data_IF_689396920755
#
_entry.id   IF_689396920755
#
_cell.length_a   1.000
_cell.length_b   1.000
_cell.length_c   1.000
_cell.angle_alpha   90.00
_cell.angle_beta   90.00
_cell.angle_gamma   90.00
#
_symmetry.space_group_name_H-M   'P 1'
#
loop_
_entity.id
_entity.type
_entity.pdbx_description
1 polymer ?
#
# COMPACT_ATOMS: atom_id res chain seq x y z
N UNK A 1 16.72 33.57 12.43
CA UNK A 1 16.17 32.81 10.40
C UNK A 1 14.73 32.09 11.26
N UNK A 2 13.50 33.20 10.87
CA UNK A 2 12.11 32.44 11.30
C UNK A 2 11.90 31.00 10.22
N UNK A 3 11.68 30.19 10.56
CA UNK A 3 10.87 29.08 9.81
C UNK A 3 9.44 29.36 9.28
N UNK A 4 9.45 29.34 7.79
CA UNK A 4 8.24 29.92 7.27
C UNK A 4 7.02 28.51 6.27
N UNK A 5 7.08 27.72 7.67
CA UNK A 5 6.24 27.08 7.28
C UNK A 5 5.06 26.38 8.27
N UNK A 6 4.40 27.20 9.35
CA UNK A 6 3.79 26.87 10.55
C UNK A 6 2.12 27.34 9.40
N UNK A 7 1.33 26.92 9.12
CA UNK A 7 -0.03 27.23 9.32
C UNK A 7 -0.73 27.95 10.23
N UNK A 8 -0.62 29.23 10.20
CA UNK A 8 -1.30 29.79 10.79
C UNK A 8 -2.13 29.48 12.27
N UNK A 9 -2.58 29.38 13.14
CA UNK A 9 -3.58 29.44 14.03
C UNK A 9 -4.67 29.48 14.01
N UNK A 10 -4.91 30.48 13.04
CA UNK A 10 -6.19 30.89 12.47
C UNK A 10 -6.48 30.41 11.31
N UNK A 11 -6.21 29.48 10.32
CA UNK A 11 -6.26 28.80 9.25
C UNK A 11 -6.37 27.32 9.63
N UNK A 12 -5.86 27.28 11.31
CA UNK A 12 -6.10 25.81 11.69
C UNK A 12 -7.88 26.02 12.62
N UNK A 13 -7.73 27.08 13.18
CA UNK A 13 -9.63 27.35 13.60
C UNK A 13 -10.69 27.32 12.93
N UNK A 14 -10.01 27.41 11.47
CA UNK A 14 -11.19 27.94 10.50
C UNK A 14 -11.30 26.38 9.75
N UNK A 15 -10.56 25.48 9.36
CA UNK A 15 -10.54 24.29 9.21
C UNK A 15 -11.20 23.49 10.30
N UNK A 16 -11.03 23.31 11.81
CA UNK A 16 -12.03 22.74 12.23
C UNK A 16 -13.13 23.03 12.64
N UNK A 17 -13.71 24.68 12.36
CA UNK A 17 -14.84 25.02 12.44
C UNK A 17 -15.63 24.33 11.10
N UNK A 18 -15.19 24.15 10.08
CA UNK A 18 -15.53 24.10 8.47
C UNK A 18 -15.76 22.58 8.78
N UNK A 19 -14.79 22.14 9.38
CA UNK A 19 -14.88 20.32 9.43
C UNK A 19 -15.91 20.19 10.54
N UNK A 20 -16.41 21.01 11.62
CA UNK A 20 -17.59 20.78 11.99
C UNK A 20 -18.66 20.68 11.70
N UNK A 21 -19.00 22.09 10.96
CA UNK A 21 -19.87 22.10 9.92
C UNK A 21 -20.24 20.76 8.97
N UNK A 22 -19.21 20.64 7.80
CA UNK A 22 -19.36 19.48 7.24
C UNK A 22 -19.77 18.40 7.98
N UNK A 23 -19.39 18.17 9.30
CA UNK A 23 -19.96 16.60 9.96
C UNK A 23 -21.32 17.27 10.50
N UNK A 24 -21.75 18.19 10.86
CA UNK A 24 -23.13 18.19 10.95
C UNK A 24 -23.95 17.89 9.75
N UNK A 25 -23.32 18.40 8.45
CA UNK A 25 -24.53 18.15 7.09
C UNK A 25 -24.40 16.88 6.55
N UNK A 26 -23.48 16.14 7.23
CA UNK A 26 -23.03 14.20 6.89
C UNK A 26 -23.80 13.78 7.85
N UNK A 27 -24.24 14.48 8.74
CA UNK A 27 -25.23 13.96 10.43
C UNK A 27 -27.05 13.64 9.50
N UNK A 28 -26.86 14.40 8.90
CA UNK A 28 -28.25 14.97 8.23
C UNK A 28 -28.48 13.85 7.41
N UNK A 29 -28.80 12.55 7.55
CA UNK A 29 -29.92 11.87 6.25
C UNK A 29 -30.51 12.54 5.34
N UNK A 30 -30.30 12.99 4.28
CA UNK A 30 -31.19 13.73 3.18
C UNK A 30 -31.55 12.64 2.48
N UNK A 31 -32.85 12.08 2.96
CA UNK A 31 -33.65 11.36 1.95
C UNK A 31 -34.52 12.08 0.93
N UNK A 32 -34.66 11.83 0.20
CA UNK A 32 -35.68 12.70 -1.14
C UNK A 32 -37.18 12.86 -0.37
N UNK A 33 -37.67 11.21 0.66
CA UNK A 33 -38.30 11.58 1.24
C UNK A 33 -38.53 13.19 2.48
N UNK A 34 -37.44 12.78 3.67
CA UNK A 34 -37.21 13.95 4.27
C UNK A 34 -37.22 15.25 3.78
N UNK A 35 -36.53 15.51 2.78
CA UNK A 35 -36.52 16.48 1.75
C UNK A 35 -37.91 16.97 1.56
N UNK A 36 -39.05 16.23 0.61
CA UNK A 36 -40.25 16.46 0.80
C UNK A 36 -41.26 16.38 1.49
N UNK A 37 -41.25 16.79 2.90
CA UNK A 37 -42.20 16.33 3.91
C UNK A 37 -42.66 17.82 4.06
N UNK A 38 -41.93 19.02 4.04
CA UNK A 38 -41.96 20.22 4.31
C UNK A 38 -42.60 20.76 2.90
N UNK A 39 -42.60 20.15 1.73
CA UNK A 39 -43.01 20.44 0.62
C UNK A 39 -44.45 20.07 0.79
N UNK A 40 -44.94 18.60 0.99
CA UNK A 40 -46.09 17.99 1.34
C UNK A 40 -46.94 18.79 2.49
N UNK A 41 -46.44 19.09 3.42
CA UNK A 41 -46.82 19.83 4.95
C UNK A 41 -47.54 21.12 4.33
N UNK A 42 -46.43 22.14 3.66
CA UNK A 42 -47.13 23.41 3.11
C UNK A 42 -48.19 23.22 2.53
N UNK A 43 -48.50 21.98 1.14
CA UNK A 43 -49.29 21.76 0.28
C UNK A 43 -50.69 21.40 1.09
N UNK A 44 -50.73 20.69 1.99
CA UNK A 44 -52.16 20.51 3.07
C UNK A 44 -52.47 21.60 4.08
N UNK A 45 -51.52 22.56 4.32
CA UNK A 45 -51.98 23.56 4.72
C UNK A 45 -52.88 24.62 4.13
N UNK A 46 -52.02 24.77 3.06
CA UNK A 46 -53.08 25.17 1.77
C UNK A 46 -54.75 25.03 0.98
N UNK A 47 -54.69 23.78 1.25
CA UNK A 47 -56.23 23.34 1.23
C UNK A 47 -56.70 23.33 1.86
N UNK A 48 -56.20 23.56 3.52
CA UNK A 48 -57.16 24.04 5.08
C UNK A 48 -58.11 25.44 5.02
N UNK A 49 -57.20 26.28 4.36
CA UNK A 49 -57.58 27.60 4.39
C UNK A 49 -57.97 28.07 3.60
N UNK A 50 -58.94 27.65 2.54
CA UNK A 50 -60.49 27.71 2.14
C UNK A 50 -61.66 27.60 2.84
N UNK A 51 -62.08 28.74 3.16
CA UNK A 51 -63.22 28.88 4.29
C UNK A 51 -64.60 28.17 3.57
N UNK A 52 -65.37 27.09 4.16
CA UNK A 52 -66.79 27.49 4.28
C UNK A 52 -67.77 25.76 3.55
N UNK A 53 -68.25 25.40 4.86
CA UNK A 53 -69.61 25.16 4.89
C UNK A 53 -69.38 23.37 4.43
N UNK A 54 -69.55 22.55 5.37
CA UNK A 54 -70.36 21.07 5.79
C UNK A 54 -71.12 20.66 4.66
N UNK A 55 -70.47 19.34 4.11
CA UNK A 55 -71.86 18.06 3.98
C UNK A 55 -70.74 17.15 3.81
N UNK A 56 -71.09 15.95 4.02
CA UNK A 56 -70.91 14.32 3.81
C UNK A 56 -69.41 13.87 4.71
N UNK A 57 -70.15 13.23 5.69
CA UNK A 57 -69.53 11.72 6.14
C UNK A 57 -68.12 11.63 5.34
N UNK A 58 -66.84 11.48 6.45
CA UNK A 58 -65.93 10.29 6.27
C UNK A 58 -66.32 9.09 5.47
N UNK A 59 -66.20 9.38 4.48
CA UNK A 59 -65.86 7.74 3.70
C UNK A 59 -64.25 7.44 3.88
N UNK A 60 -64.85 5.95 4.92
CA UNK A 60 -63.90 5.20 5.35
C UNK A 60 -62.77 4.52 4.42
N UNK A 61 -62.04 5.00 3.72
CA UNK A 61 -60.87 4.64 3.00
C UNK A 61 -59.64 5.11 3.61
N UNK A 62 -59.62 4.68 4.51
CA UNK A 62 -58.84 5.04 5.67
C UNK A 62 -58.00 3.66 5.70
N UNK A 63 -56.87 3.86 4.67
CA UNK A 63 -55.84 2.93 4.55
C UNK A 63 -54.30 3.59 5.46
N UNK A 64 -54.40 3.95 6.65
CA UNK A 64 -53.66 4.22 7.65
C UNK A 64 -53.37 3.05 8.21
N UNK A 65 -52.71 2.24 7.61
CA UNK A 65 -51.56 1.54 8.27
C UNK A 65 -50.53 0.67 7.43
N UNK A 66 -49.86 1.88 6.42
CA UNK A 66 -48.70 1.71 5.94
C UNK A 66 -47.62 2.03 7.67
N UNK A 67 -47.46 1.55 8.29
CA UNK A 67 -46.47 1.52 9.53
C UNK A 67 -45.46 2.08 9.00
N UNK A 68 -45.03 2.61 10.03
CA UNK A 68 -43.60 3.58 10.09
C UNK A 68 -42.75 3.21 9.15
N UNK A 69 -42.32 4.65 8.64
CA UNK A 69 -41.03 5.02 7.89
C UNK A 69 -41.41 4.21 6.28
N UNK A 70 -41.78 5.08 5.06
CA UNK A 70 -41.46 4.32 3.55
C UNK A 70 -40.50 4.18 3.27
N UNK A 71 -39.79 2.78 3.43
CA UNK A 71 -38.77 2.35 2.77
C UNK A 71 -38.95 2.29 1.38
N UNK A 72 -37.87 2.81 0.83
CA UNK A 72 -37.70 2.63 -0.86
C UNK A 72 -38.81 1.75 -1.58
N UNK A 73 -38.62 0.61 -0.99
CA UNK A 73 -39.24 -0.81 -1.85
C UNK A 73 -40.40 -1.02 -1.20
N UNK A 74 -41.47 -0.10 -0.18
CA UNK A 74 -42.98 -0.10 0.16
C UNK A 74 -43.17 0.72 -1.21
N UNK A 75 -42.20 1.93 -1.35
CA UNK A 75 -43.04 3.11 -2.21
C UNK A 75 -43.10 2.50 -3.73
N UNK A 76 -42.10 1.54 -4.13
CA UNK A 76 -42.82 0.62 -5.03
C UNK A 76 -43.35 0.25 -5.62
N UNK A 77 -43.64 -0.94 -4.40
CA UNK A 77 -44.73 -1.91 -4.87
C UNK A 77 -46.10 -0.70 -4.67
N UNK A 78 -46.15 -0.01 -3.87
CA UNK A 78 -47.48 0.97 -3.63
C UNK A 78 -47.74 1.46 -5.39
N UNK A 79 -46.90 2.25 -5.61
CA UNK A 79 -46.84 2.87 -6.75
C UNK A 79 -47.17 1.93 -8.12
N UNK A 80 -46.96 0.65 -8.06
CA UNK A 80 -47.44 -0.53 -8.67
C UNK A 80 -48.44 -0.86 -8.71
N UNK A 81 -49.51 -0.84 -7.58
CA UNK A 81 -50.57 -1.29 -7.06
C UNK A 81 -51.53 -0.30 -7.60
N UNK A 82 -50.88 1.25 -7.17
CA UNK A 82 -52.33 2.81 -7.69
C UNK A 82 -52.49 2.26 -9.17
N UNK A 83 -51.21 1.93 -9.83
CA UNK A 83 -50.95 2.65 -11.31
C UNK A 83 -52.10 1.58 -11.50
N UNK A 84 -52.21 0.02 -11.05
CA UNK A 84 -52.74 -0.75 -11.89
C UNK A 84 -54.31 -0.83 -11.49
N UNK A 85 -54.53 0.08 -9.92
CA UNK A 85 -55.96 0.42 -9.49
C UNK A 85 -56.48 1.49 -10.37
N UNK A 86 -55.92 2.56 -11.02
CA UNK A 86 -55.84 3.96 -11.45
C UNK A 86 -56.43 3.01 -13.10
N UNK A 87 -55.87 2.05 -13.65
CA UNK A 87 -56.03 2.02 -14.82
C UNK A 87 -57.34 1.59 -15.29
N UNK A 88 -57.40 0.41 -14.15
CA UNK A 88 -59.02 -0.31 -13.69
C UNK A 88 -60.26 0.36 -13.81
N UNK A 89 -59.77 1.73 -12.97
CA UNK A 89 -60.79 2.53 -12.74
C UNK A 89 -60.99 3.79 -13.81
N UNK A 90 -60.41 4.07 -14.56
CA UNK A 90 -59.93 4.75 -16.04
C UNK A 90 -60.69 3.98 -16.67
N UNK A 91 -60.47 2.57 -17.10
CA UNK A 91 -61.56 1.91 -17.72
C UNK A 91 -62.91 1.82 -17.41
N UNK A 92 -63.27 1.25 -16.28
CA UNK A 92 -64.60 1.30 -16.04
C UNK A 92 -65.15 2.73 -15.88
N UNK A 93 -64.86 4.03 -15.35
CA UNK A 93 -65.07 4.39 -15.76
C UNK A 93 -65.74 5.63 -16.69
N UNK A 94 -64.27 5.24 -18.00
CA UNK A 94 -65.03 5.45 -19.50
C UNK A 94 -65.57 4.51 -19.85
N UNK A 95 -66.05 3.22 -19.88
CA UNK A 95 -67.01 2.47 -19.94
C UNK A 95 -68.39 2.63 -19.30
N UNK A 96 -68.01 3.15 -18.60
CA UNK A 96 -69.70 3.57 -17.67
C UNK A 96 -70.16 5.05 -18.23
N UNK A 97 -69.49 5.73 -18.20
CA UNK A 97 -70.06 6.93 -18.91
C UNK A 97 -69.92 6.79 -20.76
N UNK A 98 -69.28 6.16 -20.94
CA UNK A 98 -70.00 6.28 -22.67
C UNK A 98 -70.93 4.96 -22.86
N UNK A 99 -71.33 4.26 -22.20
CA UNK A 99 -72.40 3.44 -21.53
C UNK A 99 -73.49 4.55 -21.63
N UNK A 100 -73.91 4.97 -20.17
CA UNK A 100 -74.44 6.40 -20.25
C UNK A 100 -74.72 7.25 -21.50
N UNK A 101 -74.07 8.03 -21.67
CA UNK A 101 -73.74 8.49 -22.60
C UNK A 101 -74.84 7.84 -24.24
N UNK A 102 -74.65 6.65 -23.90
CA UNK A 102 -74.73 6.33 -25.35
C UNK A 102 -76.76 5.97 -24.79
N UNK A 103 -76.76 5.58 -24.12
CA UNK A 103 -78.45 5.03 -24.01
C UNK A 103 -78.98 6.91 -23.77
N UNK A 104 -78.38 7.65 -23.23
CA UNK A 104 -79.23 9.06 -23.01
C UNK A 104 -79.25 9.78 -24.55
N UNK A 105 -78.00 9.49 -25.26
CA UNK A 105 -78.52 9.85 -26.61
C UNK A 105 -79.53 9.09 -27.40
N UNK A 106 -79.90 7.81 -26.90
CA UNK A 106 -80.37 6.91 -27.75
C UNK A 106 -82.21 7.51 -26.81
N UNK A 107 -82.19 7.82 -26.19
CA UNK A 107 -83.63 7.56 -25.07
C UNK A 107 -83.68 9.31 -24.95
N UNK A 108 -82.99 10.03 -25.03
CA UNK A 108 -82.89 11.38 -25.50
C UNK A 108 -83.73 12.18 -25.96
N UNK A 109 -85.04 13.16 -25.76
CA UNK A 109 -85.78 13.64 -26.38
C UNK A 109 -85.38 15.11 -26.41
N UNK A 110 -84.70 15.26 -27.90
CA UNK A 110 -84.32 14.92 -29.10
C UNK A 110 -83.36 14.36 -29.00
N UNK A 111 -83.29 13.17 -29.70
CA UNK A 111 -82.26 12.19 -29.53
C UNK A 111 -80.90 12.98 -30.46
N UNK A 112 -79.96 13.29 -29.84
CA UNK A 112 -78.94 13.14 -30.41
C UNK A 112 -78.27 12.59 -31.38
N UNK A 113 -78.36 13.09 -32.62
CA UNK A 113 -77.52 12.31 -33.78
C UNK A 113 -76.57 13.22 -33.95
N UNK A 114 -75.32 12.89 -33.62
CA UNK A 114 -74.25 13.13 -34.75
C UNK A 114 -73.96 13.36 -35.60
N UNK A 115 -73.81 14.50 -36.40
CA UNK A 115 -73.26 15.43 -37.04
C UNK A 115 -72.00 14.58 -37.96
N UNK A 116 -71.99 14.68 -39.27
CA UNK A 116 -70.87 14.14 -39.51
C UNK A 116 -69.84 15.26 -39.71
N UNK A 117 -70.25 16.89 -39.52
CA UNK A 117 -69.64 17.77 -39.78
C UNK A 117 -69.05 18.09 -38.16
N UNK A 118 -69.64 17.94 -37.07
CA UNK A 118 -69.40 17.80 -35.84
C UNK A 118 -68.61 16.90 -35.11
N UNK A 119 -68.04 15.60 -35.81
CA UNK A 119 -67.31 14.66 -35.50
C UNK A 119 -66.15 15.47 -36.18
N UNK A 120 -66.34 15.63 -37.28
CA UNK A 120 -64.79 16.45 -38.42
C UNK A 120 -64.21 17.82 -37.42
N UNK A 121 -65.14 18.34 -37.25
CA UNK A 121 -64.54 19.51 -35.81
C UNK A 121 -63.84 18.97 -34.81
N UNK A 122 -65.04 17.94 -34.04
CA UNK A 122 -63.78 17.36 -33.19
C UNK A 122 -62.65 16.59 -33.37
N UNK A 123 -62.68 16.00 -34.54
CA UNK A 123 -61.52 15.07 -34.71
C UNK A 123 -59.96 16.09 -35.18
N UNK A 124 -60.67 17.35 -35.40
CA UNK A 124 -59.83 18.60 -35.61
C UNK A 124 -59.11 19.03 -34.50
N UNK A 125 -59.95 19.28 -33.34
CA UNK A 125 -59.62 19.87 -32.12
C UNK A 125 -59.05 18.73 -31.19
N UNK A 126 -59.47 17.45 -31.18
CA UNK A 126 -58.72 16.25 -30.93
C UNK A 126 -57.26 16.13 -31.18
N UNK A 127 -57.01 16.27 -32.94
CA UNK A 127 -55.42 16.43 -33.62
C UNK A 127 -55.02 17.66 -32.68
N UNK A 128 -55.32 18.62 -32.59
CA UNK A 128 -54.11 20.12 -32.22
C UNK A 128 -54.12 20.03 -30.51
N UNK A 129 -55.08 19.04 -29.73
CA UNK A 129 -54.99 18.70 -28.39
C UNK A 129 -54.10 17.81 -28.35
N UNK A 130 -54.00 16.63 -29.24
CA UNK A 130 -53.00 15.78 -29.11
C UNK A 130 -51.87 16.22 -29.77
N UNK A 131 -51.08 16.72 -30.56
CA UNK A 131 -50.44 17.58 -30.88
C UNK A 131 -49.54 19.02 -29.57
N UNK A 132 -50.30 19.24 -29.05
CA UNK A 132 -50.12 19.83 -28.00
C UNK A 132 -49.24 18.84 -26.45
N UNK A 133 -50.13 18.01 -26.36
CA UNK A 133 -49.81 17.06 -25.05
C UNK A 133 -48.45 16.20 -25.74
N UNK A 134 -48.38 15.77 -27.19
CA UNK A 134 -46.63 15.20 -27.54
C UNK A 134 -45.74 16.68 -27.23
N UNK A 135 -45.88 17.67 -28.00
CA UNK A 135 -44.68 18.37 -27.44
C UNK A 135 -44.81 18.51 -25.78
N UNK A 136 -45.45 18.80 -25.00
CA UNK A 136 -45.50 18.52 -23.48
C UNK A 136 -45.05 17.46 -23.11
N UNK A 137 -45.33 16.36 -23.69
CA UNK A 137 -44.57 15.10 -23.10
C UNK A 137 -43.29 15.02 -23.38
N UNK A 138 -43.27 15.33 -24.73
CA UNK A 138 -41.36 15.31 -25.16
C UNK A 138 -40.68 16.62 -24.44
N UNK A 139 -40.97 17.59 -23.94
CA UNK A 139 -40.59 18.61 -23.06
C UNK A 139 -40.42 17.86 -21.54
N UNK A 140 -41.56 17.55 -21.14
CA UNK A 140 -41.31 17.01 -19.73
C UNK A 140 -40.41 15.53 -19.77
N UNK A 141 -40.25 14.84 -20.69
CA UNK A 141 -39.33 13.55 -21.26
C UNK A 141 -37.82 14.02 -20.83
N UNK A 142 -37.65 15.57 -21.79
CA UNK A 142 -36.45 16.20 -21.85
C UNK A 142 -36.11 16.84 -20.60
N UNK A 143 -36.64 17.17 -19.69
CA UNK A 143 -36.49 18.09 -18.04
C UNK A 143 -36.62 16.79 -17.53
N UNK A 144 -37.01 15.37 -17.52
CA UNK A 144 -36.88 14.03 -16.37
C UNK A 144 -35.27 13.51 -16.64
N UNK A 145 -35.07 13.81 -17.92
CA UNK A 145 -33.45 13.42 -18.58
C UNK A 145 -32.69 13.95 -17.89
N UNK A 146 -32.19 15.13 -17.95
CA UNK A 146 -31.96 16.41 -17.35
C UNK A 146 -31.88 16.28 -15.95
N UNK A 147 -33.05 16.23 -15.41
CA UNK A 147 -32.80 15.81 -13.76
C UNK A 147 -32.15 14.48 -13.23
N UNK A 148 -32.16 13.35 -14.35
CA UNK A 148 -31.24 12.57 -13.92
C UNK A 148 -30.29 12.40 -14.12
N UNK A 149 -29.72 13.24 -14.57
CA UNK A 149 -28.12 13.96 -14.98
C UNK A 149 -27.62 14.18 -13.73
N UNK A 150 -28.92 15.34 -13.73
CA UNK A 150 -27.95 16.24 -12.34
C UNK A 150 -27.99 15.29 -11.31
N UNK A 151 -28.86 14.32 -10.43
CA UNK A 151 -28.73 13.86 -10.06
C UNK A 151 -27.65 12.93 -9.44
N UNK A 152 -26.97 12.15 -10.57
CA UNK A 152 -26.67 11.33 -10.82
C UNK A 152 -24.76 11.87 -10.40
N UNK A 153 -24.82 13.28 -11.26
CA UNK A 153 -23.43 14.42 -10.68
C UNK A 153 -23.79 14.68 -9.62
N UNK A 154 -24.69 15.13 -9.04
CA UNK A 154 -24.95 15.49 -7.73
C UNK A 154 -24.31 14.10 -6.67
N UNK A 155 -25.30 12.75 -6.95
CA UNK A 155 -24.85 11.65 -5.99
C UNK A 155 -23.10 11.85 -5.87
N UNK A 156 -22.74 11.55 -7.22
CA UNK A 156 -21.19 11.63 -7.61
C UNK A 156 -20.08 12.58 -6.58
N UNK A 157 -20.64 13.59 -6.94
CA UNK A 157 -19.79 15.04 -6.07
C UNK A 157 -20.07 15.03 -4.58
N UNK A 158 -21.05 14.35 -4.13
CA UNK A 158 -21.82 13.93 -2.56
C UNK A 158 -20.81 13.01 -1.91
N UNK A 159 -20.60 12.04 -2.69
CA UNK A 159 -19.96 10.90 -2.51
C UNK A 159 -18.67 11.22 -2.29
N UNK A 160 -18.15 11.91 -3.78
CA UNK A 160 -16.53 12.78 -3.42
C UNK A 160 -16.09 13.36 -1.88
N UNK A 161 -17.33 14.67 -1.82
CA UNK A 161 -17.12 15.84 -0.88
C UNK A 161 -17.18 14.63 0.69
N UNK A 162 -17.89 13.33 0.81
CA UNK A 162 -17.79 12.62 2.18
C UNK A 162 -16.72 12.02 2.14
N UNK A 163 -16.13 11.51 1.10
CA UNK A 163 -14.63 10.84 1.21
C UNK A 163 -13.64 11.95 1.45
N UNK A 164 -13.64 13.33 0.66
CA UNK A 164 -12.78 14.27 1.43
C UNK A 164 -12.81 14.64 2.73
N UNK A 165 -14.04 14.67 3.19
CA UNK A 165 -14.37 15.23 4.84
C UNK A 165 -13.68 13.59 5.64
N UNK A 166 -13.84 12.80 5.34
CA UNK A 166 -13.88 11.79 6.28
C UNK A 166 -12.54 11.53 6.29
N UNK A 167 -11.29 11.89 5.42
CA UNK A 167 -9.92 12.22 5.05
C UNK A 167 -9.46 13.37 6.15
N UNK A 168 -10.06 14.61 5.76
CA UNK A 168 -10.04 15.46 6.73
C UNK A 168 -9.91 15.57 8.04
N UNK A 169 -11.10 14.59 8.64
CA UNK A 169 -10.72 14.88 10.01
C UNK A 169 -10.10 13.56 10.42
N UNK A 170 -9.36 12.47 9.60
CA UNK A 170 -8.40 12.08 9.62
C UNK A 170 -7.53 12.46 10.31
N UNK A 171 -6.99 13.58 9.21
CA UNK A 171 -6.05 14.48 8.87
C UNK A 171 -5.76 15.34 10.34
N UNK A 172 -6.66 16.00 10.36
CA UNK A 172 -6.88 16.70 12.11
C UNK A 172 -6.41 16.26 13.40
N UNK A 173 -7.03 14.57 13.18
CA UNK A 173 -6.23 13.96 14.44
C UNK A 173 -4.81 13.69 14.49
N UNK A 174 -4.04 13.46 13.50
CA UNK A 174 -2.88 12.72 13.13
C UNK A 174 -1.90 14.69 13.22
N UNK A 175 -2.51 15.73 12.96
CA UNK A 175 -2.08 16.72 13.44
C UNK A 175 -1.30 16.90 15.04
N UNK A 176 -2.38 16.56 15.58
CA UNK A 176 -1.58 16.96 17.18
C UNK A 176 -0.85 16.21 17.63
N UNK A 177 -0.95 14.89 17.19
CA UNK A 177 -0.02 13.64 17.41
C UNK A 177 1.22 13.79 16.40
N UNK A 178 1.57 14.54 15.97
CA UNK A 178 2.79 14.99 15.17
C UNK A 178 3.51 16.23 15.71
N UNK A 179 2.89 16.74 16.11
CA UNK A 179 2.85 18.43 16.65
C UNK A 179 3.57 17.93 18.52
N UNK A 180 3.07 17.00 19.16
CA UNK A 180 3.48 16.16 20.43
C UNK A 180 4.83 15.60 19.94
N UNK A 181 4.79 14.81 19.06
CA UNK A 181 6.11 14.25 18.54
C UNK A 181 7.35 14.96 18.32
N UNK A 182 6.97 15.93 17.49
CA UNK A 182 7.89 17.34 17.33
C UNK A 182 8.05 17.91 18.35
N UNK A 183 7.35 17.75 19.49
CA UNK A 183 7.86 18.91 20.55
C UNK A 183 8.65 17.91 21.44
N UNK A 184 8.41 16.70 21.62
CA UNK A 184 9.21 15.55 22.02
C UNK A 184 10.75 15.80 21.56
N UNK A 185 10.81 15.77 20.08
CA UNK A 185 11.97 15.29 19.53
C UNK A 185 12.59 16.86 19.49
N UNK A 186 12.06 17.77 19.55
CA UNK A 186 12.91 19.17 20.00
C UNK A 186 13.93 19.21 20.86
N UNK A 187 13.21 18.90 22.26
CA UNK A 187 14.56 18.76 23.50
C UNK A 187 15.55 18.01 23.40
N UNK A 188 15.36 16.55 22.80
CA UNK A 188 16.12 15.85 22.45
C UNK A 188 16.73 16.43 21.61
N UNK A 189 16.56 16.69 20.36
CA UNK A 189 17.85 17.16 19.49
C UNK A 189 18.26 18.50 19.88
N UNK A 190 18.00 19.04 20.91
CA UNK A 190 18.67 20.70 21.18
C UNK A 190 20.08 19.55 22.47
N UNK A 191 19.08 18.85 23.22
CA UNK A 191 20.32 17.90 24.50
C UNK A 191 20.84 17.54 23.60
N UNK A 192 21.02 16.42 22.88
CA UNK A 192 21.76 15.98 21.87
C UNK A 192 22.70 16.68 21.28
N UNK A 193 22.45 17.91 20.79
CA UNK A 193 23.07 18.95 20.26
C UNK A 193 24.46 19.71 21.04
N UNK A 194 23.85 20.03 22.84
CA UNK A 194 24.79 20.51 23.76
C UNK A 194 25.16 20.19 24.62
N UNK A 195 25.15 18.53 24.82
CA UNK A 195 25.49 17.57 25.67
C UNK A 195 26.38 16.16 25.68
N UNK A 196 26.22 16.01 24.09
CA UNK A 196 27.11 14.89 23.96
C UNK A 196 28.63 15.40 22.69
N UNK A 197 29.22 15.87 23.63
CA UNK A 197 31.13 15.84 23.80
C UNK A 197 31.66 14.47 23.38
N UNK A 198 30.76 13.44 23.83
CA UNK A 198 31.41 12.21 23.94
C UNK A 198 31.41 11.18 23.33
N UNK A 199 31.81 11.03 21.97
CA UNK A 199 32.05 10.00 20.95
C UNK A 199 32.48 10.08 19.61
N UNK A 200 31.85 11.24 18.46
CA UNK A 200 32.30 11.73 17.52
C UNK A 200 31.28 12.74 16.80
N UNK A 201 32.37 13.53 16.57
CA UNK A 201 31.28 14.86 15.63
C UNK A 201 30.83 14.73 14.30
N UNK A 202 30.77 13.42 13.98
CA UNK A 202 30.42 13.21 12.63
C UNK A 202 29.13 12.43 12.77
N UNK A 203 28.87 12.32 13.70
CA UNK A 203 26.90 11.94 14.08
C UNK A 203 25.99 13.14 14.54
N UNK A 204 26.38 14.18 14.16
CA UNK A 204 25.90 15.95 14.74
C UNK A 204 26.35 16.26 12.91
N UNK A 205 26.45 15.77 12.18
CA UNK A 205 26.53 16.74 10.64
C UNK A 205 25.08 16.47 10.26
N UNK A 206 24.70 17.97 9.41
CA UNK A 206 23.79 17.71 8.81
C UNK A 206 23.53 17.08 7.67
N UNK A 207 22.66 16.08 7.09
CA UNK A 207 22.47 15.47 5.85
C UNK A 207 23.19 15.36 5.19
N UNK A 208 23.07 17.19 4.21
CA UNK A 208 24.42 16.80 3.29
C UNK A 208 25.66 16.94 3.50
N UNK A 209 26.29 17.08 4.60
CA UNK A 209 28.02 16.59 5.52
C UNK A 209 27.84 15.10 5.34
N UNK A 210 26.75 14.63 5.67
CA UNK A 210 27.11 12.86 6.38
C UNK A 210 27.41 12.29 4.81
N UNK A 211 26.26 12.91 3.68
CA UNK A 211 26.48 12.30 2.52
C UNK A 211 28.00 12.44 1.61
N UNK A 212 29.01 14.18 2.10
CA UNK A 212 29.87 13.63 1.70
C UNK A 212 30.67 13.17 2.53
N UNK A 213 30.57 12.72 3.78
CA UNK A 213 31.47 11.70 4.64
C UNK A 213 31.34 10.45 4.00
N UNK A 214 30.40 10.20 3.53
CA UNK A 214 29.78 8.73 2.95
C UNK A 214 30.38 8.70 1.58
N UNK A 215 30.65 9.22 1.38
CA UNK A 215 30.99 9.76 -0.58
C UNK A 215 32.78 9.26 -0.06
N UNK A 216 33.62 10.26 1.07
CA UNK A 216 35.02 10.07 1.20
C UNK A 216 35.32 8.39 1.65
N UNK A 217 34.36 8.02 3.06
CA UNK A 217 34.81 7.06 3.53
C UNK A 217 34.64 5.79 2.34
N UNK A 218 33.19 5.59 1.07
CA UNK A 218 33.48 4.88 0.52
C UNK A 218 34.80 4.96 -0.76
N UNK A 219 35.04 6.04 -1.14
CA UNK A 219 36.82 5.96 -1.43
C UNK A 219 37.60 5.27 -0.91
N UNK A 220 37.80 6.09 0.39
CA UNK A 220 38.46 5.18 1.23
C UNK A 220 38.59 3.71 1.26
N UNK A 221 37.53 3.19 1.31
CA UNK A 221 37.67 1.60 1.64
C UNK A 221 37.85 1.15 -0.01
N UNK A 222 37.53 2.01 -0.61
CA UNK A 222 37.61 1.39 -2.79
C UNK A 222 39.22 1.73 -2.62
N UNK A 223 40.08 2.76 -2.10
CA UNK A 223 41.75 2.29 -1.97
C UNK A 223 42.18 1.73 -0.92
N UNK A 224 42.13 0.92 -0.01
CA UNK A 224 42.15 0.10 0.67
C UNK A 224 41.80 -1.40 -0.06
N UNK A 225 40.98 -1.72 -0.62
CA UNK A 225 40.96 -2.69 -1.30
C UNK A 225 41.54 -2.83 -2.07
N UNK A 226 42.02 -2.09 -2.77
CA UNK A 226 42.53 -1.95 -3.89
C UNK A 226 44.51 -2.64 -3.33
N UNK A 227 44.37 -1.44 -2.65
CA UNK A 227 46.14 -2.11 -1.61
C UNK A 227 45.83 -3.65 -1.09
N UNK A 228 44.67 -3.95 -0.59
CA UNK A 228 44.51 -5.38 -0.37
C UNK A 228 44.59 -6.47 -1.55
N UNK A 229 44.06 -5.72 -2.76
CA UNK A 229 44.36 -6.80 -4.46
C UNK A 229 45.87 -6.73 -4.64
N UNK A 230 46.67 -5.44 -4.05
CA UNK A 230 48.37 -5.71 -4.45
C UNK A 230 48.77 -6.40 -3.55
N UNK A 231 48.31 -6.52 -2.11
CA UNK A 231 49.34 -6.91 -1.64
C UNK A 231 49.23 -8.44 -1.20
N UNK A 232 48.23 -9.20 -1.51
CA UNK A 232 47.66 -10.24 -1.59
C UNK A 232 48.57 -11.36 -2.63
N UNK A 233 48.70 -11.13 -3.58
CA UNK A 233 49.45 -11.94 -4.66
C UNK A 233 50.96 -11.49 -4.48
N UNK A 234 51.35 -10.53 -3.16
CA UNK A 234 52.84 -10.26 -3.07
C UNK A 234 52.84 -10.97 -1.39
N UNK A 235 52.36 -11.58 -0.36
CA UNK A 235 52.15 -12.50 0.57
C UNK A 235 52.00 -13.67 0.04
N UNK A 236 51.41 -13.95 -0.73
CA UNK A 236 51.21 -15.52 -1.41
C UNK A 236 52.76 -15.65 -2.19
N UNK A 237 53.91 -14.68 -2.91
CA UNK A 237 54.65 -14.76 -3.71
C UNK A 237 55.80 -14.83 -2.28
N UNK A 238 55.79 -14.19 -1.55
CA UNK A 238 57.10 -14.31 -0.66
C UNK A 238 56.28 -15.34 0.26
N UNK A 239 55.55 -16.06 0.99
CA UNK A 239 54.95 -17.53 1.34
C UNK A 239 55.59 -18.43 0.77
N UNK A 240 55.84 -18.75 -0.42
CA UNK A 240 56.21 -19.67 -1.67
C UNK A 240 57.49 -19.79 -1.54
N UNK A 241 58.28 -18.33 -1.45
CA UNK A 241 59.71 -18.24 -1.44
C UNK A 241 60.14 -18.71 0.03
N UNK A 242 59.42 -18.55 0.95
CA UNK A 242 59.98 -18.90 2.53
C UNK A 242 59.19 -20.20 2.20
N UNK A 243 58.97 -20.90 1.93
CA UNK A 243 58.50 -22.35 1.99
C UNK A 243 59.25 -23.01 1.23
N UNK A 244 60.03 -22.73 -0.08
CA UNK A 244 60.83 -23.19 -0.56
C UNK A 244 62.39 -23.15 0.04
N UNK A 245 62.97 -21.54 0.17
CA UNK A 245 63.76 -21.22 1.12
C UNK A 245 64.04 -22.37 2.56
N UNK A 246 62.82 -22.84 3.21
CA UNK A 246 62.67 -23.54 4.41
C UNK A 246 62.87 -25.13 3.92
N UNK A 247 62.24 -25.81 3.01
CA UNK A 247 62.92 -26.92 2.41
C UNK A 247 64.54 -26.47 1.88
N UNK A 248 65.44 -25.95 1.19
CA UNK A 248 66.54 -25.83 0.83
C UNK A 248 67.09 -26.00 2.30
N UNK A 249 66.79 -25.11 3.23
CA UNK A 249 67.67 -24.87 4.84
C UNK A 249 67.64 -26.48 5.33
N UNK A 250 66.56 -27.34 5.10
CA UNK A 250 66.21 -28.21 5.55
C UNK A 250 67.17 -29.51 4.96
N UNK A 251 67.07 -29.49 3.13
CA UNK A 251 68.14 -30.10 2.84
C UNK A 251 69.90 -29.76 3.02
N UNK A 252 69.96 -28.81 3.02
CA UNK A 252 71.61 -28.27 3.59
C UNK A 252 71.78 -28.94 4.94
N UNK A 253 70.85 -29.15 6.07
CA UNK A 253 70.78 -29.56 7.62
C UNK A 253 70.85 -31.17 7.42
N UNK A 254 70.16 -31.75 6.11
CA UNK A 254 70.48 -32.92 6.24
C UNK A 254 72.04 -33.71 5.67
N UNK A 255 72.51 -32.52 4.42
CA UNK A 255 73.67 -32.66 4.18
C UNK A 255 74.76 -32.35 5.05
N UNK A 256 74.43 -31.30 5.66
CA UNK A 256 74.95 -31.05 7.20
C UNK A 256 75.71 -32.54 8.14
N UNK A 257 74.21 -32.97 8.80
CA UNK A 257 74.27 -34.34 9.22
C UNK A 257 74.80 -35.16 8.16
N UNK A 258 74.54 -35.86 7.37
CA UNK A 258 75.05 -36.67 6.66
C UNK A 258 76.67 -36.48 6.74
N UNK A 259 77.22 -35.24 6.56
CA UNK A 259 79.01 -35.29 6.41
C UNK A 259 79.38 -35.32 7.73
N UNK A 260 78.70 -34.64 8.93
CA UNK A 260 78.81 -35.38 10.01
C UNK A 260 79.13 -36.77 10.66
N UNK A 261 77.86 -37.52 10.03
CA UNK A 261 78.05 -38.71 10.11
C UNK A 261 78.80 -39.82 9.55
N UNK A 262 79.13 -39.46 8.10
CA UNK A 262 80.37 -39.65 7.34
C UNK A 262 81.67 -39.52 8.22
N UNK A 263 82.01 -37.76 8.59
CA UNK A 263 82.95 -37.97 9.58
C UNK A 263 83.43 -38.45 10.69
N UNK A 264 82.55 -39.11 11.20
CA UNK A 264 82.33 -39.93 12.00
C UNK A 264 82.54 -41.32 12.38
N UNK A 265 82.02 -41.55 10.83
CA UNK A 265 82.48 -43.18 10.84
C UNK A 265 83.99 -43.30 10.23
N UNK A 266 84.06 -42.10 9.26
CA UNK A 266 85.63 -42.17 8.95
C UNK A 266 86.58 -41.68 10.23
N UNK A 267 86.02 -40.83 11.26
CA UNK A 267 86.80 -41.36 12.75
C UNK A 267 86.98 -42.31 13.15
N UNK A 268 85.77 -42.85 13.40
CA UNK A 268 85.65 -44.55 14.01
C UNK A 268 86.29 -45.47 12.69
N UNK A 269 86.65 -45.31 11.72
CA UNK A 269 87.23 -46.57 10.70
C UNK A 269 88.62 -46.07 10.78
N UNK A 270 89.18 -44.55 11.09
CA UNK A 270 90.50 -44.52 11.35
C UNK A 270 90.91 -44.87 12.88
N UNK A 271 90.01 -44.82 13.41
CA UNK A 271 90.07 -46.00 15.20
C UNK A 271 90.19 -46.83 15.13
N UNK A 272 89.50 -47.53 14.61
CA UNK A 272 89.81 -48.89 14.15
C UNK A 272 90.81 -49.52 13.50
N UNK A 273 91.28 -49.14 12.39
CA UNK A 273 92.93 -48.85 11.81
C UNK A 273 93.40 -48.74 12.56
N UNK A 274 93.49 -47.80 13.56
CA UNK A 274 94.84 -47.20 14.47
C UNK A 274 94.52 -48.25 15.72
N UNK A 275 93.27 -48.78 15.77
CA UNK A 275 93.62 -49.89 16.86
C UNK A 275 94.41 -50.99 15.82
N UNK A 276 95.49 -50.50 16.25
CA UNK A 276 96.86 -51.93 15.74
C UNK A 276 96.76 -53.03 16.23
N UNK A 277 95.10 -53.48 16.70
CA UNK A 277 95.23 -55.15 16.93
C UNK A 277 94.94 -55.69 16.21
N UNK A 278 94.33 -55.33 14.69
CA UNK A 278 94.42 -56.42 13.61
C UNK A 278 95.69 -56.28 13.23
N UNK A 279 95.96 -55.53 12.82
CA UNK A 279 97.68 -55.35 12.11
C UNK A 279 98.57 -56.04 13.01
N UNK A 280 98.80 -55.73 14.24
CA UNK A 280 99.55 -56.49 15.24
C UNK A 280 99.28 -57.49 15.42
N UNK A 281 97.45 -58.02 15.16
CA UNK A 281 97.29 -60.29 15.31
C UNK A 281 97.78 -60.57 14.06
N UNK A 282 97.70 -59.87 13.08
CA UNK A 282 98.28 -60.19 11.63
C UNK A 282 99.74 -60.50 11.54
N UNK A 283 100.52 -59.18 12.24
CA UNK A 283 102.09 -59.28 12.22
C UNK A 283 102.67 -60.01 13.07
N UNK A 284 101.84 -60.53 14.07
CA UNK A 284 102.60 -61.63 15.34
C UNK A 284 102.36 -62.84 15.03
N UNK A 285 100.54 -63.18 13.81
CA UNK A 285 100.60 -64.49 13.28
C UNK A 285 101.91 -64.69 12.12
N UNK A 286 102.07 -63.65 11.72
CA UNK A 286 103.27 -63.94 10.53
C UNK A 286 104.54 -63.99 11.59
N UNK A 287 105.10 -63.54 12.47
CA UNK A 287 106.34 -63.64 12.93
C UNK A 287 106.17 -64.84 13.42
N UNK A 288 105.04 -65.60 14.42
CA UNK A 288 105.13 -66.71 14.68
C UNK A 288 105.04 -68.18 13.70
N UNK A 289 104.34 -67.96 12.32
CA UNK A 289 104.52 -68.28 11.41
C UNK A 289 106.22 -68.50 11.15
N UNK A 290 107.14 -67.60 11.24
CA UNK A 290 108.13 -67.57 10.77
C UNK A 290 108.89 -68.01 11.49
N UNK A 291 108.73 -67.69 12.86
CA UNK A 291 109.22 -68.49 14.17
C UNK A 291 109.70 -70.36 14.09
N UNK A 292 108.26 -70.85 13.72
CA UNK A 292 107.93 -72.04 13.68
C UNK A 292 109.14 -72.62 12.65
N UNK A 293 108.72 -72.31 11.30
CA UNK A 293 109.24 -72.21 10.03
C UNK A 293 110.95 -72.31 10.09
N UNK A 294 111.50 -71.25 11.08
CA UNK A 294 112.99 -71.04 11.47
C UNK A 294 113.29 -72.33 12.79
N UNK A 295 112.51 -72.82 13.16
CA UNK A 295 113.21 -73.87 14.46
C UNK A 295 112.70 -75.27 13.64
N UNK A 296 112.08 -75.22 12.53
CA UNK A 296 112.19 -76.46 11.61
C UNK A 296 113.66 -76.14 11.24
N UNK A 297 113.92 -75.31 10.43
CA UNK A 297 115.10 -75.06 9.39
C UNK A 297 116.32 -75.16 10.31
N UNK A 298 116.09 -75.19 11.53
CA UNK A 298 117.55 -75.30 12.46
C UNK A 298 117.81 -76.79 13.45
N UNK A 299 116.15 -77.55 13.19
CA UNK A 299 115.83 -78.86 13.75
C UNK A 299 116.77 -80.16 12.47
N UNK A 300 117.16 -79.58 11.50
CA UNK A 300 117.72 -80.58 10.44
C UNK A 300 119.65 -80.10 10.54
N UNK A 301 120.41 -80.21 11.63
CA UNK A 301 121.95 -80.62 11.43
C UNK A 301 121.80 -81.04 13.05
#
# INVERSE_FOLDING_TARGET
MASPNNPSRAQRSKALHVAAELQDFSNQDFTIIGLSEPIFSALSSHHSSSKGVNSATPRTSDISNVSDSPTPSSLEADLSHYKELFSKLRFSYVEQVTKEKFIRAIVGDPPLIVSSQENATLEEINASAKSMLQELKTEVSSILLSLEERSQDLATRYERVKAETALLVELLDKIPALENRIAELQPIRRSQGDNDHSGNPDMNLPLGKTLALVDNKRRELGRLDRQLELLGPQVLRKSMEQERLQSDVLGLENRKSNSIYAAKEAKKNKEDVRGGDDLESNGRWHQASVAVLSQLLTLEE
#
